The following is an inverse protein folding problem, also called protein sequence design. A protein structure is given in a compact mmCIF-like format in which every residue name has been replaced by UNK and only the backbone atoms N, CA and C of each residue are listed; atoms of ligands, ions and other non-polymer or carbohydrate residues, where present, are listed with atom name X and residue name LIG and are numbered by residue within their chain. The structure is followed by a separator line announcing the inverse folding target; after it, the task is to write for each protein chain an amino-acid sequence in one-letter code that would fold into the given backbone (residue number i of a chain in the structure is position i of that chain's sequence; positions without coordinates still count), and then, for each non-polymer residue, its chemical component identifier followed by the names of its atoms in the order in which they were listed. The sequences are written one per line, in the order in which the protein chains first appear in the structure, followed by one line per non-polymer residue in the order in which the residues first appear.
data_IF_550167737120
#
_entry.id   IF_550167737120
#
_cell.length_a   1.000
_cell.length_b   1.000
_cell.length_c   1.000
_cell.angle_alpha   90.00
_cell.angle_beta   90.00
_cell.angle_gamma   90.00
#
_symmetry.space_group_name_H-M   'P 1'
#
loop_
_entity.id
_entity.type
_entity.pdbx_description
1 polymer ?
#
# COMPACT_ATOMS: atom_id res chain seq x y z
N UNK A 1 -2.02 -19.49 -0.46
CA UNK A 1 -1.17 -19.41 -1.35
C UNK A 1 -2.21 -18.30 -2.38
N UNK A 2 -2.50 -17.34 -1.52
CA UNK A 2 -2.65 -15.95 -2.38
C UNK A 2 -2.15 -14.72 -1.33
N UNK A 3 -0.92 -14.73 -2.36
CA UNK A 3 -0.16 -13.06 -1.83
C UNK A 3 -0.86 -11.81 -2.54
N UNK A 4 -2.19 -11.55 -2.00
CA UNK A 4 -2.51 -10.17 -2.82
C UNK A 4 -3.26 -9.52 -1.50
N UNK A 5 -2.64 -8.25 -1.23
CA UNK A 5 -2.93 -7.13 -0.60
C UNK A 5 -3.95 -5.95 -1.10
N UNK A 6 -5.31 -5.80 -0.77
CA UNK A 6 -6.09 -4.66 -1.06
C UNK A 6 -6.32 -4.04 -0.34
N UNK A 7 -6.29 -2.52 -0.58
CA UNK A 7 -6.53 -1.47 0.16
C UNK A 7 -7.38 -0.25 -0.54
N UNK A 8 -8.13 0.34 0.10
CA UNK A 8 -9.14 1.16 -0.26
C UNK A 8 -8.93 2.37 0.16
N UNK A 9 -8.41 3.52 0.16
CA UNK A 9 -7.55 5.12 0.85
C UNK A 9 -9.00 5.76 1.13
N UNK A 10 -10.23 5.18 1.20
CA UNK A 10 -11.48 6.00 1.56
C UNK A 10 -11.99 5.80 2.69
N UNK A 11 -11.88 4.83 3.40
CA UNK A 11 -12.24 4.53 4.64
C UNK A 11 -11.67 4.23 6.02
N UNK A 12 -12.56 4.13 6.89
CA UNK A 12 -12.22 4.04 8.40
C UNK A 12 -10.83 3.57 8.52
N UNK A 13 -10.77 2.59 8.56
CA UNK A 13 -9.15 1.54 8.05
C UNK A 13 -8.09 2.40 7.23
N UNK A 14 -8.25 2.86 6.46
CA UNK A 14 -6.98 3.28 6.16
C UNK A 14 -6.64 5.04 6.18
N UNK A 15 -7.78 5.31 6.97
CA UNK A 15 -7.82 6.84 7.47
C UNK A 15 -6.39 7.21 7.61
N UNK A 16 -5.38 6.93 8.28
CA UNK A 16 -4.22 7.08 8.66
C UNK A 16 -2.98 7.03 7.44
N UNK A 17 -4.11 5.79 6.74
CA UNK A 17 -2.73 5.61 5.46
C UNK A 17 -2.85 6.59 3.99
N UNK A 18 -2.77 8.01 4.30
CA UNK A 18 -3.40 9.01 3.40
C UNK A 18 -2.15 9.84 2.60
N UNK A 19 -0.67 8.86 3.57
CA UNK A 19 0.51 9.32 3.51
C UNK A 19 1.45 8.53 3.37
N UNK A 20 1.97 8.87 2.03
CA UNK A 20 2.96 7.39 1.39
C UNK A 20 3.80 6.97 2.42
N UNK A 21 4.45 7.58 3.22
CA UNK A 21 5.48 6.71 4.86
C UNK A 21 4.68 6.03 5.10
N UNK A 22 3.58 6.30 5.50
CA UNK A 22 2.87 5.30 6.40
C UNK A 22 1.67 4.14 5.41
N UNK A 23 1.54 4.61 4.30
CA UNK A 23 0.96 3.48 3.73
C UNK A 23 2.20 2.31 2.95
N UNK A 24 3.07 2.94 2.82
CA UNK A 24 4.39 1.87 2.61
C UNK A 24 4.60 1.67 4.29
N UNK A 25 5.05 1.62 5.08
CA UNK A 25 5.21 0.76 6.25
C UNK A 25 3.99 -0.42 6.49
N UNK A 26 2.72 0.48 6.23
CA UNK A 26 1.68 -0.93 6.25
C UNK A 26 1.80 -1.76 5.40
N UNK A 27 2.27 -1.64 3.81
CA UNK A 27 1.84 -2.65 2.83
C UNK A 27 3.16 -3.30 3.20
N UNK A 28 4.75 -3.10 3.49
CA UNK A 28 5.80 -3.71 4.39
C UNK A 28 5.23 -4.78 5.27
N UNK A 29 4.71 -4.72 5.96
CA UNK A 29 4.50 -5.18 7.50
C UNK A 29 3.67 -6.64 6.92
N UNK A 30 2.66 -6.17 5.58
CA UNK A 30 2.10 -7.40 5.43
C UNK A 30 2.92 -8.67 4.37
N UNK A 31 3.90 -7.89 4.03
CA UNK A 31 4.51 -9.06 3.25
C UNK A 31 5.00 -9.89 3.85
N UNK A 32 4.96 -11.19 4.59
CA UNK A 32 5.53 -11.83 5.04
C UNK A 32 6.80 -13.20 4.94
N UNK A 33 6.67 -12.88 3.47
CA UNK A 33 7.92 -13.74 3.01
C UNK A 33 8.73 -12.58 1.04
N UNK A 34 9.52 -13.78 0.82
CA UNK A 34 10.03 -13.32 -0.38
C UNK A 34 9.10 -13.69 -1.94
N UNK A 35 7.84 -14.18 -1.71
CA UNK A 35 7.69 -14.42 -2.48
C UNK A 35 6.39 -13.48 -3.52
N UNK A 36 5.98 -13.47 -4.85
CA UNK A 36 5.05 -12.12 -5.61
C UNK A 36 4.38 -12.10 -5.06
N UNK A 37 3.67 -10.44 -4.61
CA UNK A 37 2.71 -10.05 -3.71
C UNK A 37 1.99 -9.23 -5.07
N UNK A 38 0.35 -8.90 -5.14
CA UNK A 38 0.11 -8.42 -5.97
C UNK A 38 -0.54 -7.32 -5.15
N UNK A 39 -0.44 -6.08 -5.31
CA UNK A 39 -1.29 -4.92 -5.14
C UNK A 39 -2.17 -4.63 -5.40
N UNK A 40 -3.50 -4.36 -4.87
CA UNK A 40 -4.60 -3.75 -5.52
C UNK A 40 -5.18 -2.58 -4.81
N UNK A 41 -4.99 -1.59 -5.19
CA UNK A 41 -4.80 -0.44 -4.48
C UNK A 41 -6.03 0.73 -5.56
N UNK A 42 -6.64 0.91 -4.38
CA UNK A 42 -7.80 1.97 -4.79
C UNK A 42 -8.05 3.35 -4.41
N UNK A 43 -8.43 4.40 -4.76
CA UNK A 43 -8.96 5.78 -4.33
C UNK A 43 -7.30 6.27 -4.49
N UNK A 44 -6.53 5.85 -4.82
CA UNK A 44 -4.77 6.38 -4.92
C UNK A 44 -4.94 7.76 -4.96
N UNK A 45 -5.57 8.63 -5.48
CA UNK A 45 -5.36 10.03 -5.31
C UNK A 45 -5.55 10.43 -4.45
N UNK A 46 -6.02 9.80 -3.14
CA UNK A 46 -6.22 10.71 -2.03
C UNK A 46 -5.15 10.16 -0.94
N UNK A 47 -3.99 9.62 -1.76
CA UNK A 47 -1.99 9.72 -0.71
C UNK A 47 -1.43 10.66 -1.44
N UNK A 48 -1.43 11.49 -0.38
CA UNK A 48 -0.21 12.00 -0.66
C UNK A 48 0.96 11.65 -1.08
N UNK A 49 1.93 12.12 -1.88
CA UNK A 49 2.96 11.65 -2.72
C UNK A 49 3.20 10.06 -3.18
N UNK A 50 2.08 9.56 -3.72
CA UNK A 50 1.50 8.41 -4.07
C UNK A 50 2.95 8.25 -5.30
N UNK A 51 3.76 8.73 -6.34
CA UNK A 51 4.78 8.39 -6.93
C UNK A 51 5.86 8.05 -5.92
N UNK A 52 6.09 8.88 -5.24
CA UNK A 52 7.23 8.25 -4.16
C UNK A 52 6.85 6.55 -3.52
N UNK A 53 5.62 6.72 -3.39
CA UNK A 53 4.98 5.39 -2.50
C UNK A 53 4.74 3.88 -3.32
N UNK A 54 4.78 4.44 -4.83
CA UNK A 54 4.65 3.59 -5.72
C UNK A 54 6.98 2.89 -6.53
N UNK A 55 7.23 3.90 -6.55
CA UNK A 55 8.68 3.89 -6.49
C UNK A 55 9.37 3.38 -5.52
N UNK A 56 9.15 3.50 -4.25
CA UNK A 56 9.47 2.89 -2.87
C UNK A 56 9.14 1.27 -2.81
N UNK A 57 8.20 0.56 -3.69
CA UNK A 57 7.36 -0.73 -3.60
C UNK A 57 8.07 -1.35 -4.43
N UNK A 58 8.94 -0.88 -5.81
CA UNK A 58 9.42 -1.19 -6.97
C UNK A 58 11.12 -1.14 -6.45
N UNK A 59 11.58 -0.57 -5.73
CA UNK A 59 12.74 -0.69 -5.06
C UNK A 59 13.30 -2.27 -4.71
#
# INVERSE_FOLDING_TARGET
MNHIISLLFDNLETKELLDATKAYNHIKKLIKDQGIYYLLLDEIQNIKDFPLLLNSLLD
#
